data_IF_509724031106
#
_entry.id   IF_509724031106
#
_cell.length_a   1.000
_cell.length_b   1.000
_cell.length_c   1.000
_cell.angle_alpha   90.00
_cell.angle_beta   90.00
_cell.angle_gamma   90.00
#
_symmetry.space_group_name_H-M   'P 1'
#
loop_
_entity.id
_entity.type
_entity.pdbx_description
1 polymer ?
#
# COMPACT_ATOMS: atom_id res chain seq x y z
N UNK A 1 9.29 -2.10 10.47
CA UNK A 1 9.34 -1.07 9.34
C UNK A 1 8.80 0.13 9.58
N UNK A 2 8.34 1.02 9.07
CA UNK A 2 8.10 2.12 8.75
C UNK A 2 5.83 1.66 8.22
N UNK A 3 5.76 1.01 7.38
CA UNK A 3 4.84 0.38 6.55
C UNK A 3 3.88 -0.44 7.89
N UNK A 4 4.71 -1.33 8.82
CA UNK A 4 3.99 -1.41 9.82
C UNK A 4 3.81 -0.41 10.66
N UNK A 5 4.38 0.05 11.00
CA UNK A 5 3.32 1.49 11.85
C UNK A 5 2.41 2.25 11.16
N UNK A 6 2.18 2.40 9.84
CA UNK A 6 1.12 3.06 9.15
C UNK A 6 0.01 1.85 8.43
N UNK A 7 0.31 0.79 8.48
CA UNK A 7 0.01 -0.22 7.39
C UNK A 7 -0.29 0.16 6.51
N UNK A 8 1.01 0.29 5.85
CA UNK A 8 1.32 0.49 4.42
C UNK A 8 0.91 -1.02 3.91
N UNK A 9 -0.16 -1.41 2.61
CA UNK A 9 0.09 -2.91 2.24
C UNK A 9 0.34 -2.45 1.16
N UNK A 10 0.55 -1.35 0.18
CA UNK A 10 0.61 -1.16 -0.88
C UNK A 10 1.84 0.01 -1.64
N UNK A 11 2.28 0.13 -2.50
CA UNK A 11 3.47 1.20 -2.82
C UNK A 11 2.63 1.81 -4.47
N UNK A 12 2.83 3.09 -4.77
CA UNK A 12 2.98 4.53 -3.49
C UNK A 12 1.85 4.33 -2.42
N UNK A 13 2.20 4.66 -1.53
CA UNK A 13 1.29 5.32 -0.62
C UNK A 13 1.34 6.84 0.15
N UNK A 14 0.45 7.30 0.20
CA UNK A 14 0.99 8.83 0.96
C UNK A 14 0.24 9.04 2.10
N UNK A 15 0.34 10.07 3.09
CA UNK A 15 -0.52 10.30 3.73
C UNK A 15 0.13 11.66 4.34
N UNK A 16 -0.94 12.49 4.72
CA UNK A 16 -0.66 14.27 5.07
C UNK A 16 -0.63 13.80 6.60
N UNK A 17 0.55 14.69 7.06
CA UNK A 17 1.00 14.88 8.66
C UNK A 17 1.14 16.27 9.23
N UNK A 18 0.27 16.84 9.53
CA UNK A 18 0.19 18.09 10.36
C UNK A 18 1.57 19.09 11.41
N UNK A 19 1.35 20.00 11.37
CA UNK A 19 3.09 20.59 12.21
C UNK A 19 3.20 20.05 13.15
N UNK A 20 1.70 19.18 13.85
CA UNK A 20 1.91 18.97 14.91
C UNK A 20 1.84 17.52 15.26
N UNK A 21 1.92 16.65 13.63
CA UNK A 21 2.88 15.63 14.16
C UNK A 21 1.53 14.66 13.78
N UNK A 22 0.25 15.25 13.57
CA UNK A 22 -0.72 14.28 13.46
C UNK A 22 -1.05 14.16 11.91
N UNK A 23 -1.55 12.75 11.72
CA UNK A 23 -2.17 12.35 10.56
C UNK A 23 -3.37 12.94 9.99
N UNK A 24 -3.58 13.61 9.39
CA UNK A 24 -4.60 14.71 8.93
C UNK A 24 -5.51 13.74 7.29
N UNK A 25 -4.43 13.34 7.00
CA UNK A 25 -5.18 12.31 5.90
C UNK A 25 -4.66 11.09 6.14
N UNK A 26 -5.22 9.80 6.05
CA UNK A 26 -4.60 8.31 6.12
C UNK A 26 -4.18 8.39 4.69
N UNK A 27 -3.83 6.51 4.52
CA UNK A 27 -3.44 6.04 3.44
C UNK A 27 -3.93 6.28 2.28
N UNK A 28 -3.60 6.88 1.49
CA UNK A 28 -3.90 7.49 0.04
C UNK A 28 -3.33 6.50 -0.86
N UNK A 29 -3.88 6.75 -2.39
CA UNK A 29 -2.73 6.37 -3.56
C UNK A 29 -2.32 7.75 -3.94
N UNK A 30 -1.41 7.91 -4.57
CA UNK A 30 -1.30 9.61 -5.58
C UNK A 30 -0.13 8.99 -6.16
N UNK A 31 0.18 9.43 -7.50
CA UNK A 31 1.13 9.71 -8.45
C UNK A 31 1.98 11.36 -8.23
N UNK A 32 2.84 11.29 -8.24
CA UNK A 32 3.67 13.06 -8.51
C UNK A 32 3.45 12.96 -10.36
N UNK A 33 3.24 12.48 -11.09
CA UNK A 33 3.39 12.36 -12.47
C UNK A 33 2.33 11.69 -13.14
N UNK A 34 1.57 12.03 -14.37
CA UNK A 34 0.54 11.22 -15.20
C UNK A 34 1.26 10.09 -15.70
N UNK A 35 2.53 9.50 -15.57
CA UNK A 35 3.34 8.45 -16.44
C UNK A 35 2.24 7.10 -16.13
N UNK A 36 1.63 6.41 -15.19
CA UNK A 36 0.71 5.54 -14.78
C UNK A 36 -0.76 5.94 -15.12
N UNK A 37 -1.19 6.97 -15.96
CA UNK A 37 -2.34 7.08 -14.96
C UNK A 37 -3.42 6.33 -16.26
N UNK A 38 -3.53 5.89 -17.14
CA UNK A 38 -3.92 4.83 -18.59
C UNK A 38 -3.85 3.31 -17.61
N UNK A 39 -3.35 3.18 -16.75
CA UNK A 39 -3.31 2.09 -15.78
C UNK A 39 -3.78 2.14 -14.43
N UNK A 40 -3.23 3.25 -13.77
CA UNK A 40 -3.75 3.20 -12.60
C UNK A 40 -5.27 4.22 -12.29
N UNK A 41 -5.81 4.92 -13.45
CA UNK A 41 -6.99 5.58 -13.50
C UNK A 41 -6.53 7.17 -12.76
N UNK A 42 -5.50 7.38 -12.20
CA UNK A 42 -5.59 7.99 -10.85
C UNK A 42 -4.75 9.58 -11.95
N UNK A 43 -5.07 10.47 -11.38
CA UNK A 43 -4.63 11.80 -12.06
C UNK A 43 -4.11 12.25 -11.42
N UNK A 44 -2.87 12.81 -11.30
CA UNK A 44 -1.41 13.55 -10.19
C UNK A 44 -2.10 15.01 -9.54
N UNK A 45 -3.03 15.48 -11.15
CA UNK A 45 -3.28 16.84 -10.50
C UNK A 45 -4.32 17.25 -9.54
N UNK A 46 -5.51 16.25 -9.18
CA UNK A 46 -6.20 16.11 -8.14
C UNK A 46 -5.47 16.33 -6.75
N UNK A 47 -4.26 15.52 -6.70
CA UNK A 47 -3.83 15.02 -5.05
C UNK A 47 -2.69 16.72 -5.52
N UNK A 48 -2.22 16.97 -5.93
CA UNK A 48 -1.07 17.88 -5.96
C UNK A 48 -1.65 19.26 -5.73
N UNK A 49 -3.31 19.30 -6.50
CA UNK A 49 -4.00 20.71 -6.15
C UNK A 49 -4.62 20.36 -4.43
N UNK A 50 -5.47 19.24 -4.59
CA UNK A 50 -5.80 19.05 -2.61
C UNK A 50 -4.76 19.70 -2.38
N UNK A 51 -2.87 19.01 -1.61
CA UNK A 51 -2.12 19.22 -1.16
C UNK A 51 -2.01 20.68 -1.25
N UNK A 52 -1.84 21.34 -2.40
CA UNK A 52 -1.40 22.33 -2.39
C UNK A 52 -2.64 23.87 -1.49
N UNK A 53 -3.49 23.40 -1.65
CA UNK A 53 -4.69 24.35 -0.78
C UNK A 53 -4.74 24.33 0.18
N UNK A 54 -4.45 22.48 1.00
CA UNK A 54 -4.76 22.59 2.37
C UNK A 54 -3.25 23.07 2.86
N UNK A 55 -1.97 23.03 2.34
CA UNK A 55 -0.85 23.61 2.83
C UNK A 55 -0.85 24.75 3.03
N UNK A 56 -1.78 26.15 1.77
CA UNK A 56 -1.89 27.79 1.73
C UNK A 56 -3.10 27.39 2.80
N UNK A 57 -3.89 27.07 3.35
CA UNK A 57 -5.41 27.37 4.39
C UNK A 57 -6.54 27.50 3.95
N UNK A 58 -6.50 27.02 2.48
CA UNK A 58 -7.58 27.41 1.42
C UNK A 58 -8.48 26.10 2.15
N UNK A 59 -8.27 25.20 2.18
CA UNK A 59 -8.97 23.32 2.32
C UNK A 59 -8.26 23.34 3.75
N UNK A 60 -9.53 22.84 4.86
CA UNK A 60 -8.87 22.25 5.78
C UNK A 60 -8.60 20.83 5.41
N UNK A 61 -8.11 19.98 6.61
CA UNK A 61 -7.34 18.88 6.54
C UNK A 61 -8.95 17.77 6.68
N UNK A 62 -9.07 16.47 6.49
CA UNK A 62 -10.32 15.99 6.94
C UNK A 62 -10.03 16.24 8.35
N UNK A 63 -11.17 16.07 9.22
CA UNK A 63 -11.36 15.81 10.46
C UNK A 63 -11.17 14.62 11.05
N UNK A 64 -11.28 15.04 12.60
CA UNK A 64 -10.80 13.39 12.97
C UNK A 64 -11.48 12.38 12.95
N UNK A 65 -12.32 12.29 13.22
CA UNK A 65 -13.84 11.36 12.93
C UNK A 65 -13.46 10.72 11.54
N UNK A 66 -13.37 11.67 10.32
CA UNK A 66 -13.09 11.10 8.90
C UNK A 66 -11.82 10.34 8.57
N UNK A 67 -10.66 10.73 9.57
CA UNK A 67 -9.40 10.47 9.20
C UNK A 67 -9.46 8.87 10.10
N UNK A 68 -10.32 8.50 11.37
CA UNK A 68 -10.24 7.54 12.11
C UNK A 68 -11.16 6.71 11.09
N UNK A 69 -12.38 6.88 10.41
CA UNK A 69 -12.74 6.03 9.73
C UNK A 69 -12.34 5.64 8.55
N UNK A 70 -11.96 6.08 7.82
CA UNK A 70 -10.62 5.98 6.54
C UNK A 70 -9.36 4.97 6.79
N UNK A 71 -8.68 5.65 7.97
CA UNK A 71 -7.74 4.91 8.64
C UNK A 71 -8.04 3.10 8.50
N UNK A 72 -7.04 2.29 7.73
CA UNK A 72 -6.87 1.08 7.75
C UNK A 72 -6.54 0.76 8.83
N UNK A 73 -7.01 -0.13 9.79
CA UNK A 73 -6.18 -0.85 10.30
C UNK A 73 -5.94 -2.60 10.22
N UNK A 74 -4.54 -2.90 10.76
CA UNK A 74 -4.05 -4.36 10.63
C UNK A 74 -5.08 -5.14 11.94
N UNK A 75 -5.71 -6.28 10.83
CA UNK A 75 -5.98 -7.20 11.29
C UNK A 75 -4.98 -8.14 12.40
N UNK A 76 -5.57 -9.54 12.95
CA UNK A 76 -4.63 -10.39 13.79
C UNK A 76 -3.92 -10.94 12.86
N UNK A 77 -4.39 -11.45 11.88
CA UNK A 77 -3.89 -12.22 10.68
C UNK A 77 -2.71 -11.41 9.54
N UNK A 78 -3.13 -9.66 9.70
CA UNK A 78 -2.08 -8.87 9.09
C UNK A 78 -0.50 -8.47 9.81
N UNK A 79 -0.97 -9.02 11.23
CA UNK A 79 0.12 -8.60 12.25
C UNK A 79 1.03 -9.61 12.47
N UNK A 80 0.18 -11.18 12.28
CA UNK A 80 1.20 -12.58 11.87
C UNK A 80 1.82 -12.32 10.41
N UNK A 81 1.27 -11.84 9.69
CA UNK A 81 1.88 -11.80 8.04
C UNK A 81 3.33 -10.86 8.17
N UNK A 82 3.01 -9.66 8.98
CA UNK A 82 4.09 -8.56 9.40
C UNK A 82 5.09 -9.89 9.82
N UNK A 83 4.90 -10.11 11.00
CA UNK A 83 6.09 -11.31 11.91
C UNK A 83 6.40 -11.89 11.52
N UNK A 84 5.85 -12.85 10.38
CA UNK A 84 6.28 -14.15 9.41
C UNK A 84 7.63 -13.00 8.16
N UNK A 85 6.82 -11.92 7.62
CA UNK A 85 7.95 -11.24 6.75
C UNK A 85 8.82 -10.92 7.39
N UNK A 86 8.83 -10.27 8.48
CA UNK A 86 9.96 -10.33 9.85
C UNK A 86 11.28 -11.15 9.84
N UNK A 87 10.63 -12.61 10.43
CA UNK A 87 11.38 -13.82 10.58
C UNK A 87 12.07 -13.96 9.09
N UNK A 88 11.41 -14.31 7.96
CA UNK A 88 11.49 -14.40 6.73
C UNK A 88 12.72 -13.48 6.24
N UNK A 89 12.53 -12.48 6.51
CA UNK A 89 14.04 -11.39 6.25
C UNK A 89 15.10 -11.60 7.17
N UNK A 90 14.84 -12.00 8.59
CA UNK A 90 16.25 -11.76 9.20
C UNK A 90 16.54 -13.42 8.85
N UNK A 91 15.80 -14.11 8.29
CA UNK A 91 16.54 -15.93 7.56
C UNK A 91 17.55 -15.68 6.80
N UNK A 92 16.80 -15.06 5.50
CA UNK A 92 17.12 -14.38 4.54
C UNK A 92 18.49 -13.47 4.70
N UNK A 93 18.35 -12.63 5.60
CA UNK A 93 20.14 -11.82 5.88
C UNK A 93 21.08 -12.86 6.83
N UNK A 94 20.30 -14.32 7.21
CA UNK A 94 21.54 -15.17 7.71
C UNK A 94 21.61 -16.27 6.65
N UNK A 95 21.57 -15.76 5.45
CA UNK A 95 21.62 -16.96 4.62
C UNK A 95 20.68 -18.03 4.59
N UNK A 96 19.48 -18.08 5.11
CA UNK A 96 19.04 -19.25 5.13
C UNK A 96 17.65 -19.17 4.59
N UNK A 97 18.12 -18.99 3.28
CA UNK A 97 16.89 -19.02 2.28
C UNK A 97 15.64 -19.69 1.65
N UNK A 98 16.07 -20.60 1.94
CA UNK A 98 14.74 -22.32 2.12
C UNK A 98 14.29 -22.04 3.31
N UNK A 99 14.30 -21.22 4.63
CA UNK A 99 13.41 -21.10 5.54
C UNK A 99 12.76 -19.70 5.30
N UNK A 100 13.86 -18.53 5.03
CA UNK A 100 13.19 -17.44 4.80
C UNK A 100 11.70 -17.58 3.40
N UNK A 101 12.08 -18.43 2.68
CA UNK A 101 11.19 -18.70 1.87
C UNK A 101 9.69 -19.04 2.34
N UNK A 102 9.52 -19.93 3.27
CA UNK A 102 8.32 -20.75 3.75
C UNK A 102 7.45 -19.75 4.16
N UNK A 103 8.54 -18.37 5.30
CA UNK A 103 7.89 -16.81 5.90
C UNK A 103 6.61 -16.19 5.06
N UNK A 104 7.69 -16.26 3.92
CA UNK A 104 6.83 -14.88 2.96
C UNK A 104 6.01 -15.74 2.12
N UNK A 105 6.02 -16.72 1.92
CA UNK A 105 5.07 -18.03 1.35
C UNK A 105 3.65 -17.19 2.68
N UNK A 106 3.96 -17.85 3.45
CA UNK A 106 3.03 -17.71 4.82
C UNK A 106 2.71 -16.38 4.71
N UNK A 107 3.21 -14.99 5.06
CA UNK A 107 3.12 -14.35 5.46
C UNK A 107 2.11 -13.79 4.01
N UNK A 108 2.06 -14.08 2.58
CA UNK A 108 1.42 -13.61 1.88
C UNK A 108 0.26 -14.31 1.89
N UNK A 109 0.06 -15.41 1.94
CA UNK A 109 -0.80 -16.47 2.43
C UNK A 109 -1.74 -15.69 3.53
N UNK A 110 -1.31 -15.01 4.57
CA UNK A 110 -2.52 -14.67 6.05
C UNK A 110 -2.48 -13.35 5.38
N UNK A 111 -2.16 -12.29 4.88
CA UNK A 111 -2.35 -11.14 3.97
C UNK A 111 -1.89 -11.30 2.17
N UNK A 112 -2.89 -11.41 1.76
CA UNK A 112 -2.85 -11.64 0.12
C UNK A 112 -3.24 -10.12 -0.55
N UNK A 113 -3.73 -9.09 0.56
CA UNK A 113 -3.98 -7.98 -0.51
C UNK A 113 -2.93 -6.97 -0.10
N UNK A 114 -1.85 -7.53 0.99
CA UNK A 114 -0.28 -6.85 1.32
C UNK A 114 0.83 -7.28 0.19
N UNK A 115 0.93 -6.38 -1.08
CA UNK A 115 1.84 -6.07 -1.79
C UNK A 115 3.28 -5.98 -1.32
N UNK A 116 3.13 -5.09 -0.03
CA UNK A 116 4.80 -5.19 0.63
C UNK A 116 5.39 -5.94 0.84
N UNK A 117 4.68 -7.63 1.47
CA UNK A 117 5.25 -8.59 1.57
C UNK A 117 5.39 -9.62 0.22
N UNK A 118 3.57 -9.79 -0.87
CA UNK A 118 3.96 -10.37 -1.93
C UNK A 118 4.89 -10.30 -3.04
N UNK A 119 4.68 -9.04 -3.10
CA UNK A 119 5.74 -8.26 -3.94
C UNK A 119 7.47 -8.22 -3.57
N UNK A 120 7.22 -7.00 -2.60
CA UNK A 120 8.45 -7.09 -1.67
C UNK A 120 9.23 -7.92 -1.59
N UNK A 121 9.30 -9.48 -1.34
CA UNK A 121 10.01 -10.05 -0.74
C UNK A 121 10.47 -10.99 -2.41
N UNK A 122 9.71 -10.82 -3.32
CA UNK A 122 10.23 -11.40 -5.09
C UNK A 122 11.27 -11.28 -5.02
N UNK A 123 12.23 -10.50 -4.91
CA UNK A 123 13.69 -10.44 -5.32
C UNK A 123 14.48 -11.70 -4.30
N UNK A 124 14.00 -10.84 -3.12
CA UNK A 124 14.61 -12.04 -2.24
C UNK A 124 14.35 -13.32 -2.54
N UNK A 125 13.52 -13.84 -3.48
CA UNK A 125 13.62 -15.14 -3.88
C UNK A 125 13.92 -15.46 -5.20
N UNK A 126 14.61 -14.48 -5.66
CA UNK A 126 15.21 -14.49 -7.50
C UNK A 126 13.80 -14.58 -8.25
N UNK A 127 12.71 -13.54 -7.97
CA UNK A 127 11.28 -13.19 -8.69
C UNK A 127 11.85 -11.79 -9.11
N UNK A 128 11.33 -11.86 -10.34
CA UNK A 128 11.20 -9.87 -11.01
C UNK A 128 9.92 -9.77 -10.05
N UNK A 129 10.12 -8.45 -9.49
CA UNK A 129 8.10 -8.37 -9.34
C UNK A 129 8.09 -7.26 -10.09
N UNK A 130 8.49 -7.49 -11.52
CA UNK A 130 7.59 -6.99 -12.49
C UNK A 130 7.24 -7.83 -13.71
N UNK A 131 7.80 -8.76 -13.45
CA UNK A 131 8.11 -10.06 -14.20
C UNK A 131 6.26 -10.92 -14.20
N UNK A 132 6.64 -11.81 -14.86
CA UNK A 132 5.07 -12.47 -15.45
C UNK A 132 4.64 -13.26 -14.41
N UNK A 133 5.15 -13.58 -13.12
CA UNK A 133 4.68 -13.90 -11.71
C UNK A 133 4.28 -13.05 -11.02
N UNK A 134 4.45 -11.69 -11.26
CA UNK A 134 3.46 -10.61 -10.72
C UNK A 134 2.70 -10.06 -11.23
N UNK A 135 2.55 -10.09 -12.67
CA UNK A 135 1.79 -9.95 -13.63
C UNK A 135 0.32 -10.83 -13.65
N UNK A 136 0.75 -12.39 -13.28
CA UNK A 136 0.20 -13.64 -12.52
C UNK A 136 -0.95 -13.21 -11.66
N UNK A 137 -0.20 -13.16 -10.93
CA UNK A 137 -0.66 -13.06 -9.26
C UNK A 137 -1.47 -11.40 -9.38
N UNK A 138 -0.75 -10.95 -9.87
CA UNK A 138 -1.93 -9.44 -9.47
C UNK A 138 -3.17 -9.86 -10.57
N UNK A 139 -2.77 -10.59 -11.84
CA UNK A 139 -4.27 -10.53 -12.63
C UNK A 139 -5.63 -11.07 -11.87
N UNK A 140 -4.99 -12.62 -10.60
CA UNK A 140 -5.73 -13.61 -9.83
C UNK A 140 -6.37 -12.06 -8.96
N UNK A 141 -5.69 -11.45 -8.19
CA UNK A 141 -6.31 -10.85 -7.08
C UNK A 141 -6.96 -9.26 -7.75
N UNK A 142 -7.31 -9.43 -8.79
CA UNK A 142 -7.98 -8.31 -8.99
C UNK A 142 -9.23 -8.99 -10.08
N UNK A 143 -8.89 -9.81 -10.81
CA UNK A 143 -10.29 -11.11 -11.37
C UNK A 143 -10.40 -11.49 -10.03
N UNK A 144 -10.60 -11.62 -9.30
CA UNK A 144 -11.48 -11.97 -8.33
C UNK A 144 -12.26 -10.71 -7.43
N UNK A 145 -12.00 -9.71 -8.19
CA UNK A 145 -12.88 -8.50 -7.68
C UNK A 145 -12.13 -7.51 -6.96
N UNK A 146 -10.70 -8.04 -6.70
CA UNK A 146 -10.25 -7.25 -4.79
C UNK A 146 -9.19 -6.08 -5.64
N UNK A 147 -9.34 -5.03 -5.38
CA UNK A 147 -8.78 -3.75 -5.34
C UNK A 147 -7.41 -3.85 -5.19
N UNK A 148 -6.56 -3.35 -6.53
CA UNK A 148 -5.20 -3.43 -6.29
C UNK A 148 -4.76 -2.19 -5.57
N UNK A 149 -5.55 -1.14 -5.54
CA UNK A 149 -5.31 0.45 -4.90
C UNK A 149 -6.77 0.61 -4.19
N UNK A 150 -6.53 1.39 -3.19
CA UNK A 150 -7.90 2.22 -2.26
C UNK A 150 -7.47 3.38 -2.26
N UNK A 151 -7.84 4.09 -3.12
CA UNK A 151 -7.66 5.59 -2.51
C UNK A 151 -8.57 5.99 -2.22
N UNK A 152 -8.56 7.28 -1.69
CA UNK A 152 -9.69 7.98 -0.76
C UNK A 152 -10.64 8.35 -1.37
N UNK A 153 -12.74 8.86 -0.91
CA UNK A 153 -12.93 8.39 -1.95
C UNK A 153 -13.71 10.03 -2.69
N UNK A 154 -12.67 11.07 -2.35
CA UNK A 154 -12.22 12.04 -3.09
C UNK A 154 -10.98 11.92 -4.22
N UNK A 155 -10.28 11.31 -3.98
CA UNK A 155 -9.01 10.97 -5.04
C UNK A 155 -9.58 9.82 -5.94
N UNK A 156 -10.13 9.16 -5.54
CA UNK A 156 -10.61 8.18 -6.40
C UNK A 156 -11.22 8.18 -7.78
N UNK A 157 -11.01 7.77 -8.94
CA UNK A 157 -11.33 8.23 -10.09
C UNK A 157 -13.20 7.80 -10.05
N UNK A 158 -13.71 8.59 -10.78
CA UNK A 158 -15.09 8.60 -10.88
C UNK A 158 -15.40 6.76 -11.74
N UNK A 159 -15.78 6.48 -11.26
CA UNK A 159 -16.53 5.35 -12.26
C UNK A 159 -17.63 6.11 -13.10
N UNK A 160 -16.90 6.51 -14.77
CA UNK A 160 -17.72 6.74 -15.57
C UNK A 160 -18.85 5.56 -15.66
N UNK A 161 -20.05 5.50 -15.94
CA UNK A 161 -21.36 4.85 -15.62
C UNK A 161 -21.56 5.15 -17.42
#
# INVERSE_FOLDING_TARGET
MLADLYNVVNVPTIFWIDERGRIVRPNDVAFGTDTFKHITGLESARHLTALRAWVRGETPALSAEDVKRHQPLPTAADQQARAEFGLGQWLWAQGRTAAAERHFVRGGELAPHDFTIRRGTMPMRNIDPMGPQFREMLQAWVGGGQPYYRPLPDTAAKQTS
#
